data_IF_256422090066
#
_entry.id   IF_256422090066
#
_cell.length_a   1.000
_cell.length_b   1.000
_cell.length_c   1.000
_cell.angle_alpha   90.00
_cell.angle_beta   90.00
_cell.angle_gamma   90.00
#
_symmetry.space_group_name_H-M   'P 1'
#
loop_
_entity.id
_entity.type
_entity.pdbx_description
1 polymer ?
#
# COMPACT_ATOMS: atom_id res chain seq x y z
N UNK A 1 58.61 30.57 1.57
CA UNK A 1 58.33 29.92 2.46
C UNK A 1 56.66 29.60 1.53
N UNK A 2 56.68 28.40 0.96
CA UNK A 2 55.40 27.88 0.52
C UNK A 2 54.46 27.38 1.67
N UNK A 3 53.04 27.78 1.29
CA UNK A 3 51.69 27.95 2.33
C UNK A 3 51.16 26.34 1.36
N UNK A 4 51.29 25.34 2.97
CA UNK A 4 51.22 24.19 2.17
C UNK A 4 48.83 24.40 2.35
N UNK A 5 48.37 23.89 1.33
CA UNK A 5 47.02 23.86 1.19
C UNK A 5 46.62 22.31 2.25
N UNK A 6 46.12 22.03 3.10
CA UNK A 6 45.03 21.33 3.79
C UNK A 6 44.06 20.93 2.69
N UNK A 7 44.14 19.97 2.13
CA UNK A 7 42.57 19.48 1.58
C UNK A 7 41.67 19.01 2.81
N UNK A 8 40.92 19.65 2.56
CA UNK A 8 39.57 18.54 3.68
C UNK A 8 39.14 17.69 2.57
N UNK A 9 39.56 16.67 3.26
CA UNK A 9 38.17 15.01 2.82
C UNK A 9 37.06 15.62 3.26
N UNK A 10 36.17 15.77 2.31
CA UNK A 10 34.73 15.55 2.22
C UNK A 10 34.54 14.48 2.67
N UNK A 11 34.44 14.07 3.85
CA UNK A 11 33.53 13.07 4.69
C UNK A 11 31.83 12.58 4.03
N UNK A 12 32.20 11.90 2.57
CA UNK A 12 31.17 10.85 2.31
C UNK A 12 30.17 10.59 3.50
N UNK A 13 29.08 11.33 3.12
CA UNK A 13 27.94 10.61 4.55
C UNK A 13 27.53 9.29 3.51
N UNK A 14 28.19 8.11 4.83
CA UNK A 14 27.76 6.82 4.35
C UNK A 14 26.32 6.40 4.47
N UNK A 15 25.05 6.98 3.29
CA UNK A 15 23.66 6.48 3.46
C UNK A 15 23.41 5.37 4.37
N UNK A 16 23.01 6.06 5.63
CA UNK A 16 22.29 4.68 6.40
C UNK A 16 21.96 3.77 5.45
N UNK A 17 21.38 2.70 5.30
CA UNK A 17 20.84 1.34 5.01
C UNK A 17 19.43 1.49 5.91
N UNK A 18 18.30 1.68 5.14
CA UNK A 18 17.19 2.25 5.65
C UNK A 18 15.87 0.91 6.23
N UNK A 19 16.71 -0.19 6.07
CA UNK A 19 16.19 -1.37 7.47
C UNK A 19 17.15 -1.16 8.93
N UNK A 20 18.50 -0.20 8.77
CA UNK A 20 19.18 -0.21 9.94
C UNK A 20 19.11 1.06 10.98
N UNK A 21 18.35 2.15 10.38
CA UNK A 21 17.41 3.30 10.90
C UNK A 21 15.86 3.25 11.13
N UNK A 22 15.56 1.71 10.41
CA UNK A 22 14.25 1.68 10.76
C UNK A 22 13.51 1.94 12.46
N UNK A 23 12.56 3.02 12.45
CA UNK A 23 12.23 3.55 13.85
C UNK A 23 11.32 2.49 14.53
N UNK A 24 10.59 1.95 13.77
CA UNK A 24 9.57 0.54 14.25
C UNK A 24 10.09 -0.96 12.89
N UNK A 25 9.15 -1.86 13.56
CA UNK A 25 9.30 -2.92 12.86
C UNK A 25 8.47 -3.73 12.70
N UNK A 26 7.85 -3.69 10.98
CA UNK A 26 7.04 -4.28 10.34
C UNK A 26 6.96 -5.09 9.75
N UNK A 27 8.42 -6.27 10.16
CA UNK A 27 8.76 -7.94 9.73
C UNK A 27 7.09 -8.32 10.36
N UNK A 28 6.75 -10.00 9.24
CA UNK A 28 6.05 -10.47 10.25
C UNK A 28 5.06 -10.84 9.70
N UNK A 29 4.49 -11.09 10.03
CA UNK A 29 2.70 -11.98 9.48
C UNK A 29 1.73 -11.04 10.38
N UNK A 30 0.74 -10.27 9.67
CA UNK A 30 -0.18 -9.94 10.11
C UNK A 30 -1.79 -9.88 9.46
N UNK A 31 -2.71 -10.04 10.40
CA UNK A 31 -4.50 -10.51 9.52
C UNK A 31 -5.23 -9.15 10.09
N UNK A 32 -6.08 -8.78 9.31
CA UNK A 32 -6.64 -8.53 8.74
C UNK A 32 -7.69 -8.11 10.30
N UNK A 33 -7.70 -7.04 10.96
CA UNK A 33 -8.67 -6.34 11.84
C UNK A 33 -10.05 -5.31 11.34
N UNK A 34 -10.74 -6.12 11.37
CA UNK A 34 -11.97 -5.30 10.06
C UNK A 34 -12.64 -4.66 11.13
N UNK A 35 -12.47 -3.26 11.81
CA UNK A 35 -13.54 -2.77 12.72
C UNK A 35 -13.82 -1.31 11.83
N UNK A 36 -13.59 -1.18 10.70
CA UNK A 36 -13.80 -0.32 10.08
C UNK A 36 -14.44 -0.53 8.54
N UNK A 37 -15.10 0.12 8.25
CA UNK A 37 -16.12 -0.16 6.44
C UNK A 37 -16.55 -1.27 6.46
N UNK A 38 -15.99 -2.38 7.60
CA UNK A 38 -16.71 -3.84 7.39
C UNK A 38 -17.30 -4.32 6.74
N UNK A 39 -18.62 -3.32 6.12
CA UNK A 39 -19.70 -3.68 5.11
C UNK A 39 -19.27 -3.93 4.04
N UNK A 40 -18.18 -2.75 3.68
CA UNK A 40 -18.07 -2.51 2.50
C UNK A 40 -16.70 -3.82 1.83
N UNK A 41 -15.88 -4.50 2.93
CA UNK A 41 -14.50 -5.24 3.11
C UNK A 41 -15.34 -6.15 3.05
N UNK A 42 -16.41 -7.02 3.69
CA UNK A 42 -16.89 -7.92 3.80
C UNK A 42 -17.61 -9.11 2.96
N UNK A 43 -18.47 -7.64 2.23
CA UNK A 43 -19.46 -8.07 1.26
C UNK A 43 -19.14 -7.35 0.31
N UNK A 44 -18.66 -7.52 -0.94
CA UNK A 44 -18.89 -7.22 -2.62
C UNK A 44 -20.11 -6.11 -2.44
N UNK A 45 -20.29 -4.89 -2.23
CA UNK A 45 -21.06 -3.84 -2.11
C UNK A 45 -22.37 -4.27 -3.91
N UNK A 46 -23.28 -3.93 -4.25
CA UNK A 46 -24.50 -4.10 -4.94
C UNK A 46 -23.68 -3.07 -6.26
N UNK A 47 -23.96 -3.54 -7.09
CA UNK A 47 -23.60 -2.02 -8.17
C UNK A 47 -24.01 -1.36 -8.06
N UNK A 48 -22.96 -0.17 -8.54
CA UNK A 48 -23.88 1.25 -8.76
C UNK A 48 -23.40 1.95 -7.04
N UNK A 49 -22.86 1.01 -6.25
CA UNK A 49 -23.04 1.45 -4.83
C UNK A 49 -21.62 2.25 -4.89
N UNK A 50 -21.52 3.56 -4.28
CA UNK A 50 -19.95 3.95 -4.31
C UNK A 50 -20.23 5.23 -3.16
N UNK A 51 -20.88 5.19 -2.34
CA UNK A 51 -21.30 6.35 -1.03
C UNK A 51 -20.00 5.48 -0.10
N UNK A 52 -19.54 7.04 0.04
CA UNK A 52 -18.13 7.50 0.77
C UNK A 52 -17.19 7.32 -0.13
N UNK A 53 -17.41 7.13 -1.21
CA UNK A 53 -16.29 7.95 -2.08
C UNK A 53 -16.49 8.76 -3.15
N UNK A 54 -15.73 9.90 -3.02
CA UNK A 54 -15.74 10.88 -3.43
C UNK A 54 -15.46 10.88 -5.00
N UNK A 55 -16.37 10.10 -5.66
CA UNK A 55 -16.59 9.75 -6.91
C UNK A 55 -17.08 11.20 -8.10
N UNK A 56 -15.84 11.22 -8.84
CA UNK A 56 -16.19 12.56 -10.07
C UNK A 56 -17.10 11.94 -11.11
N UNK A 57 -18.12 12.81 -11.71
CA UNK A 57 -19.00 12.30 -12.66
C UNK A 57 -18.97 11.46 -13.72
N UNK A 58 -17.38 11.54 -14.06
CA UNK A 58 -16.72 10.47 -15.21
C UNK A 58 -16.69 9.19 -14.55
N UNK A 59 -16.36 8.68 -13.24
CA UNK A 59 -16.41 7.63 -12.93
C UNK A 59 -17.67 6.94 -12.61
N UNK A 60 -18.70 7.72 -12.73
CA UNK A 60 -20.48 7.12 -12.29
C UNK A 60 -20.49 6.41 -13.66
N UNK A 61 -20.26 6.15 -14.77
CA UNK A 61 -20.75 5.30 -16.14
C UNK A 61 -19.55 3.96 -15.90
N UNK A 62 -18.82 4.30 -15.43
CA UNK A 62 -17.93 2.74 -14.88
C UNK A 62 -18.38 1.90 -13.76
N UNK A 63 -18.86 2.52 -12.77
CA UNK A 63 -19.50 1.57 -11.86
C UNK A 63 -20.82 0.95 -11.99
N UNK A 64 -21.47 1.99 -13.06
CA UNK A 64 -22.76 1.27 -13.19
C UNK A 64 -22.55 0.04 -14.62
N UNK A 65 -21.62 0.01 -15.59
CA UNK A 65 -21.11 -0.83 -16.15
C UNK A 65 -20.06 -1.60 -15.88
N UNK A 66 -19.91 -1.86 -14.53
CA UNK A 66 -18.81 -3.14 -13.92
C UNK A 66 -19.86 -4.34 -14.17
N UNK A 67 -18.92 -5.10 -14.75
CA UNK A 67 -19.29 -6.32 -14.82
C UNK A 67 -18.36 -7.44 -14.67
N UNK A 68 -18.63 -8.21 -13.32
CA UNK A 68 -17.04 -9.14 -12.97
C UNK A 68 -17.35 -9.99 -13.96
N UNK A 69 -17.62 -10.88 -14.54
CA UNK A 69 -17.66 -11.76 -15.73
C UNK A 69 -16.94 -11.41 -16.88
N UNK A 70 -17.40 -10.32 -17.00
CA UNK A 70 -16.31 -10.02 -18.03
C UNK A 70 -14.77 -9.33 -17.50
N UNK A 71 -14.46 -9.28 -16.65
CA UNK A 71 -13.32 -8.93 -15.94
C UNK A 71 -12.49 -9.96 -16.07
N UNK A 72 -13.41 -11.17 -15.40
CA UNK A 72 -12.52 -12.55 -15.23
C UNK A 72 -12.31 -12.83 -16.93
N UNK A 73 -13.17 -13.15 -17.59
CA UNK A 73 -12.90 -13.27 -19.07
C UNK A 73 -11.67 -12.55 -19.72
N UNK A 74 -11.35 -11.31 -19.04
CA UNK A 74 -10.22 -10.19 -19.46
C UNK A 74 -9.38 -10.36 -18.85
N UNK A 75 -9.19 -11.64 -17.86
CA UNK A 75 -7.53 -11.33 -17.41
C UNK A 75 -7.69 -10.77 -16.15
N UNK A 76 -8.74 -9.79 -15.75
CA UNK A 76 -8.85 -8.39 -14.87
C UNK A 76 -9.09 -8.53 -13.56
N UNK A 77 -9.46 -10.01 -13.28
CA UNK A 77 -9.65 -9.99 -11.99
C UNK A 77 -9.15 -9.92 -10.58
N UNK A 78 -7.38 -9.39 -11.14
CA UNK A 78 -6.75 -8.32 -10.00
C UNK A 78 -6.99 -7.02 -9.94
N UNK A 79 -7.95 -6.27 -10.71
CA UNK A 79 -8.01 -4.88 -10.97
C UNK A 79 -8.71 -4.14 -9.36
N UNK A 80 -9.03 -4.99 -8.65
CA UNK A 80 -9.65 -4.65 -7.17
C UNK A 80 -8.39 -4.93 -5.67
N UNK A 81 -7.21 -5.40 -6.45
CA UNK A 81 -6.12 -6.07 -6.20
C UNK A 81 -4.92 -5.12 -6.14
N UNK A 82 -5.03 -4.10 -6.78
CA UNK A 82 -3.91 -3.10 -6.87
C UNK A 82 -3.85 -2.14 -5.77
N UNK A 83 -2.63 -1.28 -6.37
CA UNK A 83 -2.17 -0.86 -4.71
C UNK A 83 -3.47 0.33 -4.14
N UNK A 84 -4.18 0.93 -4.70
CA UNK A 84 -5.06 1.50 -4.28
C UNK A 84 -6.45 1.19 -3.56
N UNK A 85 -6.23 -0.05 -3.50
CA UNK A 85 -7.40 -1.33 -2.64
C UNK A 85 -6.90 -2.24 -1.54
N UNK A 86 -5.91 -2.62 -2.17
CA UNK A 86 -5.51 -4.04 -1.22
C UNK A 86 -4.79 -3.97 -0.44
N UNK A 87 -4.64 -2.97 0.36
CA UNK A 87 -4.83 -2.93 2.12
C UNK A 87 -6.26 -2.83 2.82
N UNK A 88 -7.36 -2.51 1.61
CA UNK A 88 -8.62 -2.91 2.61
C UNK A 88 -9.44 -4.12 1.72
N UNK A 89 -8.66 -4.87 1.05
CA UNK A 89 -9.00 -6.51 0.90
C UNK A 89 -8.52 -7.47 2.15
N UNK A 90 -9.39 -7.93 2.79
CA UNK A 90 -9.63 -8.73 3.90
C UNK A 90 -8.61 -10.02 3.82
N UNK A 91 -7.77 -10.17 4.64
CA UNK A 91 -6.29 -11.21 4.51
C UNK A 91 -5.18 -10.81 5.60
N UNK A 92 -4.42 -12.04 5.06
CA UNK A 92 -2.77 -11.55 5.60
C UNK A 92 -1.59 -10.46 4.70
N UNK A 93 -0.58 -9.97 5.58
CA UNK A 93 0.16 -9.20 5.08
C UNK A 93 1.70 -10.66 5.88
N UNK A 94 2.18 -10.71 4.67
CA UNK A 94 3.53 -10.95 4.93
C UNK A 94 4.23 -10.23 4.75
N UNK A 95 5.16 -9.51 5.50
CA UNK A 95 6.68 -8.26 5.38
C UNK A 95 7.86 -8.77 5.69
N UNK A 96 8.68 -8.40 5.12
CA UNK A 96 10.35 -8.75 5.55
C UNK A 96 10.83 -7.83 4.46
N UNK A 97 11.90 -7.86 4.94
CA UNK A 97 13.10 -7.27 4.02
C UNK A 97 13.88 -8.11 2.83
N UNK A 98 13.50 -7.81 1.92
CA UNK A 98 14.10 -8.09 0.75
C UNK A 98 15.72 -8.26 0.62
N UNK A 99 16.27 -6.66 0.90
CA UNK A 99 17.59 -6.13 0.89
C UNK A 99 17.56 -4.97 2.09
N UNK A 100 18.78 -4.67 2.09
CA UNK A 100 18.99 -3.57 3.11
C UNK A 100 18.03 -2.08 2.97
N UNK A 101 17.51 -1.94 1.32
CA UNK A 101 16.79 -0.97 1.25
C UNK A 101 15.31 -1.09 0.88
N UNK A 102 15.32 -2.52 0.93
CA UNK A 102 13.62 -2.74 -0.05
C UNK A 102 13.27 -3.61 0.84
N UNK A 103 11.53 -3.28 1.03
CA UNK A 103 10.77 -3.78 1.84
C UNK A 103 9.96 -4.41 1.55
N UNK A 104 9.42 -5.97 1.49
CA UNK A 104 8.89 -6.72 0.55
C UNK A 104 7.28 -6.56 1.43
N UNK A 105 6.30 -6.63 1.16
CA UNK A 105 4.90 -6.79 1.34
C UNK A 105 4.18 -8.04 0.53
N UNK A 106 3.60 -8.92 0.98
CA UNK A 106 3.21 -9.77 0.26
C UNK A 106 2.29 -9.90 1.02
N UNK A 107 0.57 -9.78 -0.05
CA UNK A 107 -0.57 -10.46 0.53
C UNK A 107 -0.60 -11.97 -0.04
N UNK A 108 -1.87 -12.42 1.13
CA UNK A 108 -2.16 -14.07 0.82
C UNK A 108 -3.98 -13.29 -0.09
N UNK A 109 -4.07 -12.60 0.24
CA UNK A 109 -5.45 -12.42 -1.02
C UNK A 109 -5.32 -11.72 -2.08
N UNK A 110 -5.45 -12.79 -3.21
CA UNK A 110 -5.00 -12.21 -4.79
C UNK A 110 -3.65 -12.23 -4.68
N UNK A 111 -2.76 -12.78 -3.82
CA UNK A 111 -0.96 -13.18 -4.23
C UNK A 111 -0.50 -11.85 -4.51
N UNK A 112 -0.46 -11.05 -4.41
CA UNK A 112 0.01 -9.89 -4.71
C UNK A 112 1.41 -9.43 -4.10
N UNK A 113 2.83 -8.80 -4.65
CA UNK A 113 3.48 -8.69 -4.17
C UNK A 113 4.19 -6.72 -3.78
N UNK A 114 4.50 -6.23 -3.06
CA UNK A 114 5.04 -4.71 -3.53
C UNK A 114 6.10 -4.55 -2.80
N UNK A 115 6.58 -3.63 -3.56
CA UNK A 115 8.05 -3.68 -2.85
C UNK A 115 8.59 -1.98 -2.96
N UNK A 116 8.24 -1.83 -1.29
CA UNK A 116 8.77 -0.47 -0.98
C UNK A 116 10.06 -0.19 -0.73
N UNK A 117 10.50 0.62 -1.68
CA UNK A 117 12.15 1.21 -2.23
C UNK A 117 12.48 2.46 -1.91
N UNK A 118 13.48 2.19 -0.48
CA UNK A 118 14.15 3.42 -0.08
C UNK A 118 14.95 3.94 -1.17
N UNK A 119 15.00 4.97 -1.11
CA UNK A 119 17.09 5.90 -1.87
C UNK A 119 16.22 5.47 -3.38
N UNK A 120 15.15 5.04 -3.75
CA UNK A 120 14.66 5.01 -5.53
C UNK A 120 13.74 6.23 -5.62
N UNK A 121 14.43 6.26 -7.08
CA UNK A 121 13.36 6.65 -7.94
C UNK A 121 12.44 6.44 -8.73
N UNK A 122 10.89 6.67 -8.86
CA UNK A 122 10.55 5.87 -9.99
C UNK A 122 11.03 5.61 -11.71
N UNK A 123 11.23 4.73 -12.12
CA UNK A 123 11.45 4.34 -13.15
C UNK A 123 11.21 5.16 -14.78
N UNK A 124 11.36 5.91 -15.25
CA UNK A 124 10.83 6.34 -16.34
C UNK A 124 10.23 5.62 -17.50
N UNK A 125 9.56 5.46 -17.83
CA UNK A 125 8.99 4.22 -18.97
C UNK A 125 8.74 3.36 -18.05
N UNK A 126 8.68 2.56 -17.17
CA UNK A 126 8.09 1.47 -16.91
C UNK A 126 6.60 1.24 -16.81
N UNK A 127 6.60 -0.19 -17.53
CA UNK A 127 5.28 -0.20 -18.14
C UNK A 127 4.12 -0.16 -16.62
N UNK A 128 2.88 0.41 -16.43
CA UNK A 128 1.99 0.13 -15.54
C UNK A 128 2.01 -0.91 -14.77
N UNK A 129 1.77 -1.34 -13.77
CA UNK A 129 1.58 -2.67 -13.23
C UNK A 129 0.49 -2.28 -12.11
N UNK A 130 -0.40 -3.55 -11.53
CA UNK A 130 -1.32 -3.49 -10.27
C UNK A 130 -1.27 -2.57 -8.80
N UNK A 131 0.23 -3.22 -8.99
CA UNK A 131 0.70 -2.71 -7.86
C UNK A 131 2.08 -1.28 -8.36
N UNK A 132 1.51 -1.00 -8.84
CA UNK A 132 2.84 0.61 -9.41
C UNK A 132 4.16 0.50 -9.16
N UNK A 133 4.98 1.25 -8.60
CA UNK A 133 5.65 1.80 -8.05
C UNK A 133 5.92 2.35 -7.09
N UNK A 134 6.43 1.87 -6.24
CA UNK A 134 6.72 2.42 -4.45
C UNK A 134 8.12 3.07 -4.14
N UNK A 135 7.95 4.41 -3.47
CA UNK A 135 8.83 4.86 -3.17
C UNK A 135 8.75 4.90 -1.54
N UNK A 136 9.45 4.41 -0.76
CA UNK A 136 9.50 4.40 0.59
C UNK A 136 10.74 5.76 1.48
N UNK A 137 10.04 6.33 2.30
CA UNK A 137 10.47 7.01 3.46
C UNK A 137 10.25 6.81 5.24
N UNK A 138 11.26 6.63 5.49
CA UNK A 138 10.94 7.01 7.22
C UNK A 138 10.79 7.89 7.72
N UNK A 139 9.58 8.39 8.77
CA UNK A 139 9.19 9.35 9.12
C UNK A 139 9.21 9.64 10.85
N UNK A 140 10.49 9.37 11.26
CA UNK A 140 11.10 9.35 12.47
C UNK A 140 10.28 10.47 13.65
N UNK A 141 9.78 10.02 14.57
CA UNK A 141 9.07 10.91 15.60
C UNK A 141 10.91 11.83 16.36
N UNK A 142 10.06 13.12 16.89
CA UNK A 142 11.48 13.86 17.40
C UNK A 142 12.21 13.41 18.23
N UNK A 143 11.56 12.24 19.21
CA UNK A 143 12.40 10.97 20.10
C UNK A 143 13.05 9.90 19.50
N UNK A 144 13.87 9.26 19.01
CA UNK A 144 13.94 8.00 17.92
C UNK A 144 14.00 7.08 18.85
N UNK A 145 13.44 7.16 20.20
CA UNK A 145 13.41 5.74 20.59
C UNK A 145 11.80 5.90 20.79
N UNK A 146 10.76 6.96 20.23
CA UNK A 146 8.86 6.69 20.93
C UNK A 146 8.37 6.36 19.54
N UNK A 147 9.21 5.49 18.31
CA UNK A 147 8.86 5.16 17.35
C UNK A 147 8.99 5.82 15.76
N UNK A 148 8.21 6.14 15.06
CA UNK A 148 7.77 6.34 13.77
C UNK A 148 6.97 5.79 12.89
N UNK A 149 6.67 6.29 11.63
CA UNK A 149 5.87 5.86 10.55
C UNK A 149 6.62 5.48 8.88
N UNK A 150 6.69 4.37 8.57
CA UNK A 150 6.52 4.06 7.14
C UNK A 150 5.91 5.06 6.39
N UNK A 151 6.24 6.36 5.69
CA UNK A 151 5.55 6.67 4.59
C UNK A 151 5.65 6.08 3.56
N UNK A 152 4.97 5.86 2.52
CA UNK A 152 5.23 4.90 1.11
C UNK A 152 4.18 5.84 0.28
N UNK A 153 4.98 6.06 -1.09
CA UNK A 153 4.32 6.71 -2.19
C UNK A 153 4.10 6.16 -3.72
N UNK A 154 3.18 5.50 -3.98
CA UNK A 154 3.13 5.10 -5.04
C UNK A 154 2.58 5.56 -6.17
N UNK A 155 3.41 5.60 -7.74
CA UNK A 155 2.56 6.18 -8.56
C UNK A 155 2.59 4.81 -9.87
N UNK A 156 3.02 5.05 -11.05
CA UNK A 156 2.60 3.84 -12.24
C UNK A 156 1.94 3.08 -11.74
N UNK A 157 0.29 3.11 -11.61
CA UNK A 157 -0.40 2.45 -11.50
C UNK A 157 -0.87 1.57 -12.77
N UNK A 158 -1.95 0.97 -13.16
CA UNK A 158 -3.03 0.06 -13.85
C UNK A 158 -4.14 0.82 -13.34
N UNK A 159 -5.12 0.90 -14.54
CA UNK A 159 -6.39 1.70 -13.56
C UNK A 159 -7.19 0.28 -13.09
N UNK A 160 -7.51 0.91 -12.04
CA UNK A 160 -8.13 -0.82 -11.40
C UNK A 160 -9.71 -0.25 -11.04
N UNK A 161 -9.88 -0.68 -9.37
CA UNK A 161 -11.03 -0.59 -8.65
C UNK A 161 -10.59 -0.42 -7.12
N UNK A 162 -11.56 0.94 -6.77
CA UNK A 162 -10.99 1.17 -4.85
C UNK A 162 -11.64 0.01 -4.01
N UNK A 163 -12.89 -0.82 -4.95
CA UNK A 163 -13.70 -1.68 -4.21
C UNK A 163 -14.26 -2.68 -5.22
N UNK A 164 -14.23 -3.65 -4.89
CA UNK A 164 -14.51 -5.06 -5.89
C UNK A 164 -16.32 -4.82 -6.16
N UNK A 165 -16.73 -3.89 -6.36
CA UNK A 165 -17.80 -3.42 -7.12
C UNK A 165 -17.51 -2.67 -8.15
N UNK A 166 -16.37 -2.75 -8.92
CA UNK A 166 -16.22 -1.92 -9.67
C UNK A 166 -15.62 -0.13 -9.27
N UNK A 167 -15.80 0.74 -8.70
CA UNK A 167 -15.49 1.67 -7.96
C UNK A 167 -13.89 2.42 -8.54
N UNK A 168 -14.07 2.74 -9.71
CA UNK A 168 -12.55 3.22 -10.58
C UNK A 168 -11.67 3.98 -9.70
N UNK A 169 -10.04 3.40 -10.33
CA UNK A 169 -9.28 4.72 -10.35
C UNK A 169 -8.43 4.15 -11.42
N UNK A 170 -7.75 5.83 -12.30
CA UNK A 170 -7.00 5.67 -13.37
C UNK A 170 -5.96 5.11 -13.19
N UNK A 171 -4.83 5.17 -14.65
CA UNK A 171 -3.09 5.09 -14.19
C UNK A 171 -3.08 6.43 -13.83
N UNK A 172 -3.79 7.49 -13.64
CA UNK A 172 -3.10 8.86 -12.87
C UNK A 172 -3.21 8.87 -11.61
N UNK A 173 -3.77 8.13 -10.48
CA UNK A 173 -3.93 8.07 -9.47
C UNK A 173 -2.58 7.95 -8.81
N UNK A 174 -1.84 8.46 -7.28
CA UNK A 174 -1.36 8.60 -6.59
C UNK A 174 -1.98 7.97 -5.56
N UNK A 175 -1.27 7.04 -5.03
CA UNK A 175 -1.54 5.97 -3.79
C UNK A 175 -0.20 6.30 -2.46
N UNK A 176 -0.70 7.12 -2.02
CA UNK A 176 -0.16 7.75 -0.69
C UNK A 176 -0.32 7.00 0.44
N UNK A 177 0.39 6.27 1.48
CA UNK A 177 0.24 5.31 2.50
C UNK A 177 0.90 5.86 3.50
N UNK A 178 0.71 5.52 5.17
CA UNK A 178 1.44 5.24 6.38
C UNK A 178 0.75 4.38 6.88
N UNK A 179 1.73 3.64 7.30
CA UNK A 179 2.17 2.54 8.03
C UNK A 179 2.89 2.69 9.70
N UNK A 180 1.95 2.59 10.41
CA UNK A 180 2.18 2.79 11.78
C UNK A 180 1.96 1.82 13.17
N UNK A 181 2.53 1.12 13.92
CA UNK A 181 2.61 0.18 14.80
C UNK A 181 2.32 1.03 15.94
N UNK A 182 1.48 0.48 17.13
CA UNK A 182 0.86 0.65 18.33
C UNK A 182 0.67 -0.60 18.91
N UNK A 183 1.18 -0.79 19.93
CA UNK A 183 0.76 -1.80 21.02
C UNK A 183 0.01 -2.00 21.65
N UNK A 184 -0.81 -3.36 22.05
CA UNK A 184 -1.74 -3.29 22.76
C UNK A 184 -1.94 -3.77 23.96
N UNK A 185 -2.91 -3.21 24.65
CA UNK A 185 -2.73 -3.77 26.07
C UNK A 185 -2.65 -5.13 26.33
N UNK A 186 -2.83 -6.15 25.38
CA UNK A 186 -2.75 -7.93 25.46
C UNK A 186 -1.04 -8.03 25.42
N UNK A 187 -0.22 -7.32 25.44
CA UNK A 187 1.26 -7.69 24.44
C UNK A 187 1.20 -7.12 23.58
N UNK A 188 0.00 -7.69 22.35
CA UNK A 188 0.20 -8.06 21.10
C UNK A 188 0.41 -6.61 20.12
N UNK A 189 0.22 -5.84 18.89
CA UNK A 189 0.80 -5.33 18.17
C UNK A 189 -0.57 -5.22 17.26
N UNK A 190 -0.54 -4.01 16.32
CA UNK A 190 -2.03 -3.12 15.74
C UNK A 190 -1.11 -2.55 14.95
N UNK A 191 -0.86 -2.97 13.59
CA UNK A 191 -0.26 -2.13 12.08
C UNK A 191 -1.75 -1.26 11.85
N UNK A 192 -1.29 0.09 11.90
CA UNK A 192 -2.63 0.88 11.40
C UNK A 192 -1.97 1.51 9.93
N UNK A 193 -2.95 1.02 8.37
CA UNK A 193 -2.30 1.66 7.53
C UNK A 193 -3.47 2.95 6.57
N UNK A 194 -2.84 3.57 7.09
CA UNK A 194 -3.88 5.12 6.40
C UNK A 194 -3.20 5.43 4.80
N UNK A 195 -4.53 4.90 3.90
CA UNK A 195 -4.22 5.31 2.59
C UNK A 195 -4.95 6.13 1.84
N UNK A 196 -4.27 7.01 1.81
CA UNK A 196 -4.87 8.37 1.09
C UNK A 196 -4.77 7.78 -0.77
N UNK A 197 -5.63 7.97 -1.46
CA UNK A 197 -5.43 7.96 -2.81
C UNK A 197 -5.99 9.37 -3.83
N UNK A 198 -5.41 9.88 -4.35
CA UNK A 198 -5.78 10.94 -5.30
C UNK A 198 -5.67 10.47 -6.89
N UNK A 199 -7.04 10.79 -6.99
CA UNK A 199 -7.05 10.71 -8.66
C UNK A 199 -7.77 11.74 -9.50
N UNK A 200 -7.16 12.17 -10.35
CA UNK A 200 -7.63 13.65 -11.12
C UNK A 200 -8.81 13.33 -12.03
N UNK A 201 -8.73 11.79 -12.34
CA UNK A 201 -10.00 11.53 -13.13
C UNK A 201 -11.29 11.54 -12.22
N UNK A 202 -11.14 10.24 -11.69
CA UNK A 202 -11.94 9.67 -11.28
C UNK A 202 -12.69 10.31 -9.77
N UNK A 203 -11.86 10.60 -9.40
CA UNK A 203 -12.25 11.32 -7.96
C UNK A 203 -12.37 12.81 -7.89
N UNK A 204 -13.25 13.47 -6.80
CA UNK A 204 -13.05 15.08 -6.76
C UNK A 204 -12.64 15.43 -5.29
N UNK A 205 -11.95 14.63 -4.44
CA UNK A 205 -11.46 14.84 -3.31
C UNK A 205 -10.53 13.12 -3.43
N UNK A 206 -9.85 13.24 -2.32
CA UNK A 206 -8.95 12.03 -1.65
C UNK A 206 -9.96 11.37 -1.33
N UNK A 207 -9.77 10.17 -1.50
CA UNK A 207 -10.25 8.88 -0.82
C UNK A 207 -9.68 8.05 0.33
N UNK A 208 -9.28 8.24 1.32
CA UNK A 208 -8.88 7.89 2.66
C UNK A 208 -9.41 6.46 3.19
N UNK A 209 -9.05 5.88 3.44
CA UNK A 209 -8.96 4.59 4.40
C UNK A 209 -7.85 4.44 5.31
N UNK A 210 -8.37 3.47 6.33
CA UNK A 210 -7.54 3.26 7.56
C UNK A 210 -7.63 1.81 8.08
N UNK A 211 -7.47 0.45 7.48
CA UNK A 211 -7.16 -0.19 7.47
C UNK A 211 -6.48 -1.04 8.84
N UNK A 212 -6.35 -1.73 9.59
CA UNK A 212 -6.43 -2.37 11.05
C UNK A 212 -5.51 -3.94 10.37
N UNK A 213 -4.37 -4.00 10.93
CA UNK A 213 -4.37 -5.83 10.98
C UNK A 213 -3.74 -5.73 12.32
N UNK A 214 -3.80 -6.81 13.04
CA UNK A 214 -3.11 -7.47 14.07
C UNK A 214 -2.01 -8.06 13.95
N UNK A 215 -0.91 -8.38 14.76
CA UNK A 215 0.54 -9.41 14.92
C UNK A 215 -0.23 -10.55 14.82
N UNK A 216 0.17 -11.38 14.00
CA UNK A 216 0.22 -12.70 13.86
C UNK A 216 1.79 -13.43 14.83
N UNK A 217 1.70 -14.49 15.06
CA UNK A 217 3.08 -15.14 16.16
C UNK A 217 3.85 -15.81 14.45
N UNK A 218 3.28 -16.25 13.98
CA UNK A 218 4.10 -17.11 12.93
C UNK A 218 3.03 -16.98 11.61
N UNK A 219 3.67 -17.88 10.55
CA UNK A 219 3.32 -18.37 9.27
C UNK A 219 2.30 -18.87 9.03
N UNK A 220 1.85 -19.83 10.02
CA UNK A 220 1.02 -21.36 10.11
C UNK A 220 -0.47 -20.57 9.66
N UNK A 221 -1.03 -19.75 9.42
CA UNK A 221 -2.31 -19.46 8.88
C UNK A 221 -2.49 -18.29 7.47
N UNK A 222 -0.89 -18.75 6.96
CA UNK A 222 -0.80 -18.46 5.61
C UNK A 222 -1.55 -18.71 4.17
N UNK A 223 -2.66 -18.36 3.86
CA UNK A 223 -3.47 -19.26 3.22
C UNK A 223 -3.26 -18.26 1.20
N UNK A 224 -2.15 -18.41 0.31
CA UNK A 224 -2.70 -17.30 -0.91
C UNK A 224 -3.51 -17.71 -1.56
N UNK A 225 -4.17 -17.46 -2.07
CA UNK A 225 -5.30 -16.99 -2.81
C UNK A 225 -5.09 -16.74 -3.84
N UNK A 226 -5.51 -17.04 -5.31
CA UNK A 226 -5.69 -16.22 -6.39
C UNK A 226 -6.73 -14.99 -6.67
N UNK A 227 -6.60 -13.93 -7.26
CA UNK A 227 -7.06 -12.51 -7.47
C UNK A 227 -8.93 -13.53 -8.39
N UNK A 228 -9.84 -12.36 -7.66
CA UNK A 228 -11.45 -12.96 -8.05
C UNK A 228 -11.74 -11.52 -8.19
N UNK A 229 -12.59 -11.54 -9.54
CA UNK A 229 -13.77 -10.37 -9.36
C UNK A 229 -14.79 -10.50 -8.72
N UNK A 230 -15.18 -11.67 -8.18
CA UNK A 230 -16.25 -11.87 -7.25
C UNK A 230 -15.51 -12.25 -5.91
N UNK A 231 -16.41 -11.89 -4.25
CA UNK A 231 -15.65 -12.72 -3.29
C UNK A 231 -16.90 -14.65 -3.63
#
# INVERSE_FOLDING_TARGET
>A
MPASVHAQREGGASSSRARDVAPIDLTGYWVSYVTENWRYRMVTPAKGEYRRIPVSPAGVPIINAWDPVADTRAGNQCKSYGAGAIMNVPGRLHITWQDADTLRVETDAGRQTRLFRFNSRTSPGAKPTWQGESVARWEPVAAPDKGGSLRVVTSNVRAGYLRKNGVPYSERATVSEHFDVTPLPDGGQLLLVTTVVEDPVYLIAPYVTSPHFKKEPDGSKWDPTPCSSTW
#
